data_IF_068958762787
#
_entry.id   IF_068958762787
#
_cell.length_a   1.000
_cell.length_b   1.000
_cell.length_c   1.000
_cell.angle_alpha   90.00
_cell.angle_beta   90.00
_cell.angle_gamma   90.00
#
_symmetry.space_group_name_H-M   'P 1'
#
loop_
_entity.id
_entity.type
_entity.pdbx_description
1 polymer ?
#
# COMPACT_ATOMS: atom_id res chain seq x y z
N UNK A 1 -12.26 -9.59 -69.47
CA UNK A 1 -11.87 -10.32 -68.55
C UNK A 1 -11.57 -9.45 -67.06
N UNK A 2 -12.12 -9.03 -66.09
CA UNK A 2 -12.00 -8.21 -64.52
C UNK A 2 -11.46 -8.84 -63.55
N UNK A 3 -9.90 -8.46 -63.50
CA UNK A 3 -9.54 -8.50 -62.69
C UNK A 3 -9.82 -7.73 -60.98
N UNK A 4 -10.50 -8.96 -60.15
CA UNK A 4 -10.86 -8.40 -58.27
C UNK A 4 -9.31 -8.37 -57.92
N UNK A 5 -9.74 -7.09 -57.31
CA UNK A 5 -8.48 -6.33 -56.10
C UNK A 5 -8.75 -7.23 -54.83
N UNK A 6 -7.24 -8.16 -54.19
CA UNK A 6 -7.46 -8.53 -53.06
C UNK A 6 -7.58 -7.19 -51.73
N UNK A 7 -8.48 -7.18 -50.78
CA UNK A 7 -7.97 -6.12 -49.52
C UNK A 7 -7.11 -5.97 -48.69
N UNK A 8 -6.06 -5.08 -48.64
CA UNK A 8 -5.01 -5.36 -47.78
C UNK A 8 -5.64 -5.11 -46.32
N UNK A 9 -5.57 -6.79 -45.71
CA UNK A 9 -5.65 -6.45 -44.05
C UNK A 9 -4.48 -5.81 -43.71
N UNK A 10 -5.13 -4.46 -42.71
CA UNK A 10 -4.41 -3.85 -41.54
C UNK A 10 -4.36 -4.97 -40.25
N UNK A 11 -2.67 -4.98 -40.54
CA UNK A 11 -2.21 -5.65 -39.73
C UNK A 11 -2.20 -4.96 -38.22
N UNK A 12 -3.17 -5.73 -37.39
CA UNK A 12 -3.02 -4.99 -35.68
C UNK A 12 -1.53 -5.37 -35.30
N UNK A 13 -0.96 -4.27 -35.15
CA UNK A 13 0.22 -4.33 -34.35
C UNK A 13 -0.40 -4.92 -32.71
N UNK A 14 -0.13 -6.01 -32.44
CA UNK A 14 -0.23 -6.66 -31.19
C UNK A 14 0.60 -5.65 -29.90
N UNK A 15 0.21 -5.04 -29.42
CA UNK A 15 0.91 -4.27 -28.04
C UNK A 15 0.91 -5.35 -27.31
N UNK A 16 2.13 -5.86 -26.97
CA UNK A 16 3.18 -6.49 -25.95
C UNK A 16 2.52 -6.56 -24.52
N UNK A 17 1.26 -6.75 -24.05
CA UNK A 17 1.35 -6.91 -22.35
C UNK A 17 2.24 -6.67 -21.60
N UNK A 18 2.22 -5.41 -20.77
CA UNK A 18 3.47 -5.57 -19.85
C UNK A 18 2.70 -6.40 -18.57
N UNK A 19 3.32 -7.61 -18.50
CA UNK A 19 3.61 -8.53 -17.27
C UNK A 19 3.88 -7.99 -15.66
N UNK A 20 3.19 -7.34 -15.22
CA UNK A 20 4.37 -6.55 -13.83
C UNK A 20 3.62 -7.05 -12.95
N UNK A 21 4.46 -7.58 -12.03
CA UNK A 21 4.64 -8.63 -10.53
C UNK A 21 4.47 -7.30 -9.14
N UNK A 22 3.37 -7.89 -8.46
CA UNK A 22 3.57 -6.70 -7.29
C UNK A 22 4.20 -7.81 -6.55
N UNK A 23 5.37 -6.92 -5.65
CA UNK A 23 5.93 -7.61 -4.55
C UNK A 23 5.15 -8.44 -4.00
N UNK A 24 5.29 -9.81 -3.28
CA UNK A 24 4.97 -9.86 -2.15
C UNK A 24 5.44 -9.67 -0.98
N UNK A 25 4.52 -9.24 0.39
CA UNK A 25 4.78 -8.38 1.18
C UNK A 25 6.00 -8.69 2.08
N UNK A 26 6.97 -8.75 1.95
CA UNK A 26 8.27 -9.52 2.31
C UNK A 26 8.96 -8.34 3.64
N UNK A 27 8.38 -7.60 3.89
CA UNK A 27 8.69 -6.69 5.56
C UNK A 27 8.62 -8.02 6.20
N UNK A 28 9.40 -8.05 6.90
CA UNK A 28 9.98 -9.36 7.71
C UNK A 28 8.62 -9.17 9.32
N UNK A 29 8.44 -10.11 9.05
CA UNK A 29 8.11 -10.99 10.50
C UNK A 29 9.34 -10.16 11.53
N UNK A 30 8.54 -9.10 12.37
CA UNK A 30 9.55 -9.11 13.63
C UNK A 30 8.25 -9.63 14.68
N UNK A 31 7.96 -10.52 14.34
CA UNK A 31 7.43 -10.74 16.24
C UNK A 31 8.22 -10.05 17.04
N UNK A 32 8.70 -8.88 17.76
CA UNK A 32 9.19 -8.76 19.04
C UNK A 32 8.71 -9.73 20.38
N UNK A 33 8.71 -10.97 20.26
CA UNK A 33 8.88 -11.57 21.59
C UNK A 33 10.36 -11.42 22.22
N UNK A 34 10.22 -10.12 22.72
CA UNK A 34 11.48 -9.42 23.34
C UNK A 34 11.56 -9.69 25.06
N UNK A 35 12.10 -11.25 24.71
CA UNK A 35 12.92 -11.27 26.42
C UNK A 35 14.35 -10.48 26.06
N UNK A 36 14.50 -9.18 26.08
CA UNK A 36 15.53 -8.19 26.21
C UNK A 36 14.91 -6.91 25.74
N UNK A 37 14.83 -6.10 26.54
CA UNK A 37 14.55 -4.77 26.24
C UNK A 37 12.82 -4.42 26.13
N UNK A 38 11.85 -3.69 26.68
CA UNK A 38 10.64 -3.36 26.17
C UNK A 38 10.89 -2.26 25.12
N UNK A 39 10.54 -2.66 23.53
CA UNK A 39 10.17 -1.55 22.69
C UNK A 39 9.04 -0.71 23.42
N UNK A 40 9.04 0.35 24.63
CA UNK A 40 8.37 1.37 25.33
C UNK A 40 7.48 1.86 24.40
N UNK A 41 5.61 1.25 24.79
CA UNK A 41 5.14 1.99 23.53
C UNK A 41 4.85 3.84 23.83
N UNK A 42 4.84 4.09 22.75
CA UNK A 42 5.03 5.53 22.29
C UNK A 42 4.02 6.43 23.59
N UNK A 43 3.84 7.57 23.58
CA UNK A 43 2.80 8.23 24.29
C UNK A 43 1.64 8.72 22.99
N UNK A 44 0.68 8.81 23.64
CA UNK A 44 -0.80 9.31 22.78
C UNK A 44 0.40 10.11 21.66
N UNK A 45 -0.36 10.33 20.52
CA UNK A 45 0.18 11.28 19.56
C UNK A 45 -1.01 12.64 19.69
N UNK A 46 -0.48 13.43 19.55
CA UNK A 46 -1.05 14.68 20.08
C UNK A 46 -2.91 14.92 19.22
N UNK A 47 -2.51 14.39 18.03
CA UNK A 47 -3.57 14.40 17.07
C UNK A 47 -4.63 13.20 16.89
N UNK A 48 -4.52 12.74 18.09
CA UNK A 48 -5.15 11.15 17.93
C UNK A 48 -6.66 11.62 19.09
N UNK A 49 -7.71 10.94 18.28
CA UNK A 49 -9.26 11.51 18.56
C UNK A 49 -9.59 10.10 19.71
N UNK A 50 -10.73 10.66 20.56
CA UNK A 50 -11.15 9.94 21.30
C UNK A 50 -12.05 8.40 20.83
N UNK A 51 -12.60 8.73 19.35
CA UNK A 51 -13.01 7.79 18.56
C UNK A 51 -12.78 7.82 17.05
N UNK A 52 -12.78 6.88 16.17
CA UNK A 52 -12.44 6.93 15.34
C UNK A 52 -12.54 8.54 14.06
N UNK A 53 -11.51 8.55 13.61
CA UNK A 53 -11.44 9.86 12.78
C UNK A 53 -12.79 9.54 11.58
N UNK A 54 -12.44 8.68 11.08
CA UNK A 54 -13.67 8.17 10.11
C UNK A 54 -14.28 7.06 10.16
N UNK A 55 -15.40 6.60 9.74
CA UNK A 55 -16.13 5.76 9.56
C UNK A 55 -16.07 4.76 8.19
N UNK A 56 -15.54 3.78 7.78
CA UNK A 56 -16.04 3.06 6.65
C UNK A 56 -17.05 3.18 5.80
N UNK A 57 -16.55 2.80 4.97
CA UNK A 57 -17.94 3.13 3.83
C UNK A 57 -18.81 1.70 3.63
N UNK A 58 -19.95 2.20 4.14
CA UNK A 58 -21.11 0.91 3.89
C UNK A 58 -21.13 -0.15 2.57
N UNK A 59 -20.24 -1.41 2.39
CA UNK A 59 -20.24 -1.57 1.23
C UNK A 59 -21.35 -3.30 0.80
N UNK A 60 -21.25 -4.03 -0.03
CA UNK A 60 -21.58 -4.97 -0.17
C UNK A 60 -20.68 -5.98 -0.05
N UNK A 61 -20.65 -7.40 1.10
CA UNK A 61 -19.81 -8.31 1.29
C UNK A 61 -19.80 -9.16 -0.25
N UNK A 62 -19.22 -8.63 -1.49
CA UNK A 62 -19.09 -9.05 -2.57
C UNK A 62 -17.70 -9.31 -3.07
N UNK A 63 -17.34 -10.27 -3.94
CA UNK A 63 -15.76 -10.33 -4.20
C UNK A 63 -15.60 -11.08 -3.32
N UNK A 64 -13.70 -10.96 -3.44
CA UNK A 64 -12.43 -12.12 -2.54
C UNK A 64 -11.80 -11.20 -2.06
N UNK A 65 -11.18 -11.03 -0.83
CA UNK A 65 -10.72 -10.32 -0.52
C UNK A 65 -9.75 -11.54 0.60
N UNK A 66 -8.33 -10.81 1.14
CA UNK A 66 -7.42 -11.48 2.01
C UNK A 66 -6.91 -10.37 3.05
N UNK A 67 -6.28 -11.08 4.50
CA UNK A 67 -5.79 -10.07 5.03
C UNK A 67 -4.11 -10.40 5.21
N UNK A 68 -3.23 -9.36 5.48
CA UNK A 68 -1.83 -10.17 5.51
C UNK A 68 -1.40 -10.62 7.01
N UNK A 69 -2.56 -9.98 7.75
CA UNK A 69 -2.15 -10.86 8.68
C UNK A 69 -3.57 -10.88 10.02
N UNK A 70 -3.82 -11.57 10.64
CA UNK A 70 -5.03 -11.49 11.61
C UNK A 70 -4.52 -11.64 12.39
N UNK A 71 -5.72 -11.28 13.59
CA UNK A 71 -5.06 -11.54 15.16
C UNK A 71 -5.13 -12.71 15.67
N UNK A 72 -4.45 -12.89 16.92
CA UNK A 72 -3.18 -14.11 16.67
C UNK A 72 -4.65 -14.97 18.01
N UNK A 73 -5.55 -14.68 18.18
CA UNK A 73 -7.15 -15.51 18.90
C UNK A 73 -8.13 -15.39 17.51
N UNK A 74 -8.05 -15.06 16.55
CA UNK A 74 -9.22 -14.79 15.74
C UNK A 74 -8.96 -14.87 13.93
N UNK A 75 -8.50 -15.64 13.40
CA UNK A 75 -8.42 -15.66 11.87
C UNK A 75 -9.70 -14.97 10.95
N UNK A 76 -10.07 -14.47 11.39
CA UNK A 76 -11.46 -13.78 10.90
C UNK A 76 -11.23 -12.05 11.14
N UNK A 77 -10.67 -11.52 11.83
CA UNK A 77 -10.07 -10.56 13.16
C UNK A 77 -9.26 -9.78 12.19
N UNK A 78 -8.94 -9.26 11.52
CA UNK A 78 -7.64 -8.27 10.75
C UNK A 78 -6.69 -7.34 11.79
N UNK A 79 -5.41 -7.86 11.50
CA UNK A 79 -4.69 -6.39 12.19
C UNK A 79 -5.05 -5.12 11.34
N UNK A 80 -4.91 -4.13 12.30
CA UNK A 80 -5.75 -2.83 11.61
C UNK A 80 -4.33 -2.11 12.06
N UNK A 81 -4.65 -0.84 11.09
CA UNK A 81 -4.11 0.50 12.07
C UNK A 81 -4.41 1.18 12.88
N UNK A 82 -4.60 2.21 14.04
CA UNK A 82 -5.46 2.47 14.65
C UNK A 82 -5.94 4.22 14.27
N UNK A 83 -7.54 3.64 14.08
CA UNK A 83 -8.18 3.96 12.77
C UNK A 83 -8.74 5.95 13.90
N UNK A 84 -8.15 5.71 15.65
CA UNK A 84 -8.66 7.09 16.18
C UNK A 84 -7.03 8.10 15.98
N UNK A 85 -6.12 7.32 15.23
CA UNK A 85 -4.75 7.97 14.68
C UNK A 85 -4.41 8.51 12.94
N UNK A 86 -4.37 9.84 12.88
CA UNK A 86 -3.90 9.85 11.97
C UNK A 86 -2.71 9.02 11.16
N UNK A 87 -2.30 8.44 10.25
CA UNK A 87 -1.59 7.74 9.35
C UNK A 87 -0.75 8.53 8.74
N UNK A 88 0.50 9.19 9.58
CA UNK A 88 1.36 10.26 8.79
C UNK A 88 2.30 9.30 7.82
N UNK A 89 2.32 10.30 7.00
CA UNK A 89 2.76 9.48 5.35
C UNK A 89 3.84 10.93 5.33
N UNK A 90 5.49 10.44 4.90
CA UNK A 90 6.44 11.06 4.24
C UNK A 90 7.18 10.22 2.84
N UNK A 91 7.31 11.07 2.08
CA UNK A 91 7.75 10.84 0.93
C UNK A 91 9.50 11.01 0.15
N UNK A 92 9.53 9.72 0.24
CA UNK A 92 11.02 9.89 -0.92
C UNK A 92 10.97 9.97 -2.34
N UNK A 93 11.42 11.04 -2.34
CA UNK A 93 11.17 11.05 -4.33
C UNK A 93 12.34 11.25 -5.15
N UNK A 94 13.22 10.38 -4.60
CA UNK A 94 14.62 10.09 -5.50
C UNK A 94 14.59 9.43 -6.23
N UNK A 95 13.80 8.74 -7.26
CA UNK A 95 13.45 8.17 -8.26
C UNK A 95 12.39 8.35 -9.06
N UNK A 96 11.30 9.28 -8.53
CA UNK A 96 9.97 9.63 -8.82
C UNK A 96 9.72 10.29 -10.12
N UNK A 97 8.19 9.66 -10.62
CA UNK A 97 7.98 9.50 -12.27
C UNK A 97 7.39 10.89 -12.09
N UNK A 98 7.07 11.72 -13.54
CA UNK A 98 6.77 13.10 -13.77
C UNK A 98 5.11 13.08 -12.99
N UNK A 99 5.01 14.15 -12.12
CA UNK A 99 3.67 14.13 -11.46
C UNK A 99 3.26 12.91 -10.58
N UNK A 100 4.72 12.60 -9.73
CA UNK A 100 4.26 11.45 -8.62
C UNK A 100 3.38 12.11 -7.31
N UNK A 101 3.84 13.42 -6.56
CA UNK A 101 2.98 13.97 -5.97
C UNK A 101 1.21 14.02 -6.43
N UNK A 102 0.64 14.33 -7.15
CA UNK A 102 -0.75 14.08 -7.65
C UNK A 102 -1.53 12.70 -7.55
N UNK A 103 -0.28 11.71 -8.17
CA UNK A 103 -0.20 10.04 -8.16
C UNK A 103 -0.47 9.87 -6.58
N UNK A 104 0.25 9.82 -5.96
CA UNK A 104 0.56 9.27 -4.62
C UNK A 104 -0.58 9.91 -4.00
N UNK A 105 -1.03 11.70 -4.15
CA UNK A 105 -1.94 12.11 -3.21
C UNK A 105 -3.27 11.20 -3.91
N UNK A 106 -3.79 11.36 -4.94
CA UNK A 106 -5.14 10.47 -5.52
C UNK A 106 -5.15 8.58 -4.65
N UNK A 107 -3.62 8.27 -4.31
CA UNK A 107 -4.39 6.55 -4.16
C UNK A 107 -4.46 7.04 -2.56
N UNK A 108 -3.82 7.39 -1.83
CA UNK A 108 -3.66 7.80 -0.75
C UNK A 108 -5.10 8.50 -0.40
N UNK A 109 -6.08 9.48 -0.67
CA UNK A 109 -7.23 9.78 -0.95
C UNK A 109 -8.37 8.37 -1.11
N UNK A 110 -7.67 7.55 -2.28
CA UNK A 110 -8.67 6.78 -2.98
C UNK A 110 -9.05 5.37 -1.54
N UNK A 111 -7.30 5.03 -0.59
CA UNK A 111 -7.20 4.23 0.51
C UNK A 111 -8.13 4.68 1.81
N UNK A 112 -7.80 6.29 1.81
CA UNK A 112 -8.59 6.57 2.86
C UNK A 112 -9.98 6.55 2.73
N UNK A 113 -10.43 7.07 1.69
CA UNK A 113 -12.39 7.12 0.92
C UNK A 113 -12.55 5.26 1.21
N UNK A 114 -11.88 4.27 1.10
CA UNK A 114 -11.79 3.41 0.91
C UNK A 114 -12.22 2.43 2.55
N UNK A 115 -11.48 3.00 3.12
CA UNK A 115 -11.20 2.34 4.81
C UNK A 115 -11.64 3.20 5.71
N UNK A 116 -12.02 4.51 5.50
CA UNK A 116 -12.30 5.34 6.39
C UNK A 116 -10.98 6.02 7.47
N UNK A 117 -9.81 5.47 7.18
CA UNK A 117 -8.68 5.57 7.93
C UNK A 117 -7.97 7.32 7.37
N UNK A 118 -7.85 8.18 8.46
CA UNK A 118 -7.47 9.54 8.04
C UNK A 118 -5.80 9.38 7.77
N UNK A 119 -5.26 10.45 6.32
CA UNK A 119 -3.58 9.66 6.62
C UNK A 119 -3.67 11.71 6.20
N UNK A 120 -1.89 11.57 6.48
CA UNK A 120 -1.63 13.31 6.52
C UNK A 120 -0.47 12.82 5.50
N UNK A 121 -0.37 13.50 4.48
CA UNK A 121 1.12 13.90 4.17
C UNK A 121 1.89 14.90 4.60
N UNK A 122 3.15 14.60 5.00
CA UNK A 122 4.26 15.22 6.06
C UNK A 122 4.35 16.16 5.15
N UNK A 123 4.95 15.51 4.09
CA UNK A 123 6.25 15.67 3.05
C UNK A 123 7.29 15.11 2.72
N UNK A 124 8.28 16.08 2.00
CA UNK A 124 9.04 14.92 1.59
C UNK A 124 10.06 14.53 3.06
N UNK A 125 11.01 13.50 2.69
CA UNK A 125 12.28 12.87 3.28
C UNK A 125 12.83 12.37 2.50
N UNK A 126 14.67 12.39 3.09
CA UNK A 126 15.42 11.66 2.67
C UNK A 126 15.99 10.54 3.09
N UNK A 127 15.17 10.03 3.71
CA UNK A 127 14.69 8.71 4.92
C UNK A 127 14.72 7.44 3.45
N UNK A 128 15.60 6.52 3.48
CA UNK A 128 15.62 5.19 2.79
C UNK A 128 14.93 4.03 3.01
N UNK A 129 14.54 3.04 2.08
CA UNK A 129 13.84 1.95 2.61
C UNK A 129 14.37 0.93 3.65
N UNK A 130 15.41 0.91 3.57
CA UNK A 130 16.09 0.24 4.48
C UNK A 130 16.55 0.78 6.07
N UNK A 131 16.08 2.16 6.20
CA UNK A 131 16.38 3.06 7.31
C UNK A 131 15.15 2.40 8.06
N UNK A 132 14.44 1.63 7.84
CA UNK A 132 12.93 0.89 7.88
C UNK A 132 13.08 0.09 9.33
N UNK A 133 14.31 -0.18 9.80
CA UNK A 133 14.87 -0.95 11.31
C UNK A 133 14.12 -0.27 12.46
N UNK A 134 13.70 0.91 12.70
CA UNK A 134 12.82 1.49 13.54
C UNK A 134 12.03 1.81 13.78
N UNK A 135 10.92 1.31 14.79
CA UNK A 135 9.31 1.07 14.46
C UNK A 135 8.85 2.91 15.41
N UNK A 136 9.65 3.64 16.50
CA UNK A 136 9.91 4.47 16.67
C UNK A 136 10.88 5.89 16.17
N UNK A 137 10.54 7.15 16.20
CA UNK A 137 11.09 8.10 16.43
C UNK A 137 11.16 8.98 17.11
N UNK A 138 12.56 9.29 17.90
CA UNK A 138 13.15 10.46 19.09
C UNK A 138 13.60 11.49 18.65
N UNK A 139 13.06 12.45 18.33
CA UNK A 139 13.82 13.23 17.64
C UNK A 139 13.92 14.42 19.09
N UNK A 140 13.31 14.47 19.79
CA UNK A 140 13.03 15.44 21.07
C UNK A 140 12.73 15.09 22.35
N UNK A 141 12.74 13.31 22.29
CA UNK A 141 12.68 13.04 24.00
C UNK A 141 11.21 11.95 24.06
N UNK A 142 10.50 12.21 23.02
CA UNK A 142 8.65 12.21 22.71
C UNK A 142 8.70 10.93 21.51
N UNK A 143 8.71 9.66 22.31
CA UNK A 143 8.53 9.03 21.08
C UNK A 143 7.03 8.76 20.64
N UNK A 144 7.24 8.79 19.00
CA UNK A 144 5.96 8.65 18.44
C UNK A 144 6.43 7.44 17.26
N UNK A 145 5.09 6.67 16.78
CA UNK A 145 5.40 6.05 15.80
C UNK A 145 6.14 6.52 14.74
N UNK A 146 7.40 6.04 13.89
CA UNK A 146 7.50 6.49 12.83
C UNK A 146 6.39 6.61 11.48
N UNK A 147 6.45 8.07 10.62
CA UNK A 147 5.50 8.46 9.98
C UNK A 147 5.76 6.61 8.83
N UNK A 148 4.70 6.40 7.89
CA UNK A 148 4.81 5.44 6.96
C UNK A 148 5.89 5.97 5.83
N UNK A 149 6.47 5.65 5.32
CA UNK A 149 7.34 5.85 4.31
C UNK A 149 6.98 5.70 2.89
N UNK A 150 6.09 6.51 2.40
CA UNK A 150 6.32 6.22 0.55
C UNK A 150 7.57 6.67 -0.44
N UNK A 151 8.33 5.84 -0.94
CA UNK A 151 9.75 6.04 -1.23
C UNK A 151 9.74 5.41 -2.67
N UNK A 152 9.99 6.46 -3.75
CA UNK A 152 10.36 5.81 -4.86
C UNK A 152 11.97 5.70 -4.85
N UNK A 153 12.20 4.16 -5.33
CA UNK A 153 13.28 3.55 -5.22
C UNK A 153 13.70 3.13 -6.45
N UNK A 154 14.80 1.84 -6.86
CA UNK A 154 15.42 1.06 -8.17
C UNK A 154 16.05 0.06 -7.25
N UNK A 155 16.07 -0.95 -8.43
CA UNK A 155 16.70 -2.08 -7.86
C UNK A 155 18.15 -2.18 -7.24
N UNK A 156 18.91 -1.13 -7.54
CA UNK A 156 20.24 -1.06 -6.43
C UNK A 156 20.20 -0.51 -5.94
N UNK A 157 19.09 0.47 -5.19
CA UNK A 157 19.41 0.55 -3.43
C UNK A 157 18.37 -0.32 -2.75
N UNK A 158 17.05 -1.04 -3.49
CA UNK A 158 16.22 -1.86 -3.03
C UNK A 158 16.30 -3.26 -3.80
N UNK A 159 17.09 -3.77 -3.88
CA UNK A 159 17.14 -5.62 -3.96
C UNK A 159 15.59 -6.54 -4.44
N UNK A 160 15.05 -6.23 -3.44
CA UNK A 160 13.32 -6.60 -3.67
C UNK A 160 12.72 -6.53 -4.73
N UNK A 161 13.27 -4.99 -5.11
CA UNK A 161 12.50 -4.51 -6.92
C UNK A 161 13.21 -5.53 -8.18
N UNK A 162 14.16 -5.90 -7.92
CA UNK A 162 14.58 -6.60 -8.71
C UNK A 162 13.68 -7.54 -10.06
N UNK A 163 13.78 -7.87 -11.45
CA UNK A 163 12.81 -8.09 -12.35
C UNK A 163 11.40 -7.19 -12.27
N UNK A 164 10.38 -8.08 -12.59
CA UNK A 164 9.37 -7.35 -13.00
C UNK A 164 8.83 -6.75 -11.74
N UNK A 165 9.15 -6.75 -10.55
CA UNK A 165 8.59 -6.41 -9.71
C UNK A 165 7.92 -4.97 -9.59
N UNK A 166 7.11 -4.31 -9.28
CA UNK A 166 6.89 -2.27 -9.55
C UNK A 166 7.13 -1.80 -8.43
N UNK A 167 6.74 -2.58 -7.15
CA UNK A 167 6.06 -2.13 -6.00
C UNK A 167 6.27 -2.99 -4.64
N UNK A 168 6.47 -3.20 -3.44
CA UNK A 168 6.53 -3.38 -2.56
C UNK A 168 6.03 -2.70 -1.57
N UNK A 169 4.70 -3.18 -0.92
CA UNK A 169 3.90 -2.43 0.52
C UNK A 169 4.02 -3.21 1.71
N UNK A 170 3.66 -2.60 2.71
CA UNK A 170 4.04 -3.78 3.96
C UNK A 170 3.69 -2.77 5.05
N UNK A 171 3.28 -3.59 6.52
CA UNK A 171 3.24 -2.61 7.24
C UNK A 171 4.12 -3.83 8.60
N UNK A 172 4.39 -3.04 9.55
CA UNK A 172 5.06 -3.46 10.67
C UNK A 172 4.10 -3.61 12.15
N UNK A 173 3.90 -4.41 12.97
CA UNK A 173 3.00 -4.83 13.80
C UNK A 173 3.55 -4.55 15.27
N UNK A 174 2.58 -4.21 16.02
CA UNK A 174 3.05 -4.59 17.76
C UNK A 174 1.85 -4.97 18.56
N UNK A 175 2.18 -5.55 19.52
CA UNK A 175 1.35 -6.40 19.98
C UNK A 175 1.33 -5.92 21.44
N UNK A 176 -0.04 -5.12 22.38
CA UNK A 176 0.09 -5.05 23.55
C UNK A 176 -1.60 -5.50 24.30
N UNK A 177 -1.50 -6.14 25.19
CA UNK A 177 -2.55 -6.76 25.72
C UNK A 177 -3.18 -8.01 25.13
N UNK A 178 -2.29 -8.50 24.24
CA UNK A 178 -3.11 -9.65 23.25
C UNK A 178 -3.59 -9.55 21.69
N UNK A 179 -3.64 -8.31 22.04
CA UNK A 179 -4.28 -7.32 20.60
C UNK A 179 -2.97 -7.02 19.63
N UNK A 180 -3.04 -6.92 18.17
CA UNK A 180 -2.12 -6.15 17.69
C UNK A 180 -2.42 -5.11 16.16
N UNK A 181 -1.69 -4.43 16.54
CA UNK A 181 -1.84 -3.35 15.80
C UNK A 181 -1.09 -2.95 14.46
N UNK A 182 -0.90 -2.77 13.29
CA UNK A 182 -0.09 -1.68 12.24
C UNK A 182 0.23 -0.53 13.24
N UNK A 183 1.46 -0.27 12.87
CA UNK A 183 2.02 1.61 13.78
C UNK A 183 2.75 2.15 12.46
N UNK A 184 3.07 1.37 11.64
CA UNK A 184 3.99 2.26 10.92
C UNK A 184 4.60 1.23 9.86
N UNK A 185 4.66 1.52 8.46
CA UNK A 185 5.31 0.58 7.39
C UNK A 185 6.19 1.67 6.40
N UNK A 186 5.85 1.12 5.10
CA UNK A 186 6.59 1.17 3.79
C UNK A 186 5.93 0.90 2.51
N UNK A 187 5.72 1.55 1.44
CA UNK A 187 5.60 1.67 0.38
C UNK A 187 7.06 1.89 -0.58
N UNK A 188 7.30 0.61 -1.53
CA UNK A 188 8.63 1.26 -1.95
C UNK A 188 8.51 0.48 -3.60
N UNK A 189 8.57 1.73 -4.58
CA UNK A 189 8.25 1.79 -5.87
C UNK A 189 9.26 1.78 -6.81
N UNK A 190 9.36 1.00 -7.55
CA UNK A 190 10.39 1.23 -8.73
C UNK A 190 9.81 2.33 -9.98
N UNK A 191 10.92 3.20 -9.54
CA UNK A 191 10.74 4.61 -10.38
C UNK A 191 10.97 4.74 -11.72
N UNK A 192 12.17 3.66 -12.21
CA UNK A 192 12.49 3.35 -13.22
C UNK A 192 11.44 2.58 -14.46
N UNK A 193 11.10 1.31 -13.92
CA UNK A 193 9.73 0.66 -14.03
C UNK A 193 8.30 1.16 -14.70
N UNK A 194 8.07 2.39 -12.98
CA UNK A 194 6.45 2.62 -13.23
C UNK A 194 6.92 3.89 -14.12
N UNK A 195 7.94 4.85 -14.67
CA UNK A 195 8.42 5.50 -15.94
C UNK A 195 8.12 4.63 -17.36
N UNK A 196 8.28 4.04 -17.72
CA UNK A 196 8.26 2.80 -18.75
C UNK A 196 6.32 2.83 -19.42
N UNK A 197 5.94 2.21 -17.66
CA UNK A 197 4.12 2.50 -17.57
C UNK A 197 3.51 4.15 -18.08
N UNK A 198 3.82 4.85 -17.71
CA UNK A 198 3.57 6.63 -18.35
C UNK A 198 3.67 6.78 -19.38
N UNK A 199 4.46 5.85 -20.60
CA UNK A 199 4.50 6.16 -21.26
C UNK A 199 3.32 5.31 -22.79
N UNK A 200 2.25 4.25 -21.71
CA UNK A 200 0.73 3.89 -22.40
C UNK A 200 -0.43 4.81 -22.53
N UNK A 201 -1.34 4.82 -23.04
CA UNK A 201 -2.49 5.66 -23.09
C UNK A 201 -2.84 5.46 -21.74
N UNK A 202 -2.83 4.27 -20.83
CA UNK A 202 -3.12 4.54 -19.29
C UNK A 202 -2.38 4.88 -18.74
N UNK A 203 -1.26 4.85 -18.78
CA UNK A 203 0.05 4.86 -18.40
C UNK A 203 0.18 5.97 -16.31
N UNK A 204 -0.82 7.03 -16.65
CA UNK A 204 -0.33 7.47 -15.03
C UNK A 204 -1.89 7.03 -14.23
N UNK A 205 -2.46 6.25 -14.97
CA UNK A 205 -4.08 5.30 -14.03
C UNK A 205 -3.33 4.25 -13.53
N UNK A 206 -2.53 3.40 -14.68
CA UNK A 206 -1.80 2.31 -14.32
C UNK A 206 -0.77 2.55 -13.11
N UNK A 207 -0.24 3.71 -13.01
CA UNK A 207 1.13 3.87 -12.21
C UNK A 207 0.07 4.15 -10.90
N UNK A 208 -0.90 5.20 -11.02
CA UNK A 208 -1.29 5.41 -9.75
C UNK A 208 -2.60 3.78 -9.23
N UNK A 209 -2.81 2.85 -10.00
CA UNK A 209 -2.96 1.44 -9.50
C UNK A 209 -1.97 0.79 -8.89
N UNK A 210 -0.81 0.89 -9.58
CA UNK A 210 -0.09 0.23 -8.56
C UNK A 210 0.58 0.37 -6.80
N UNK A 211 0.65 2.46 -6.94
CA UNK A 211 0.76 2.92 -5.42
C UNK A 211 -0.61 2.39 -4.95
N UNK A 212 -1.80 2.57 -5.40
CA UNK A 212 -3.56 2.48 -4.39
C UNK A 212 -2.66 0.43 -4.02
N UNK A 213 -2.37 -0.59 -5.01
CA UNK A 213 -2.27 -1.64 -4.38
C UNK A 213 -1.27 -1.76 -3.54
N UNK A 214 0.23 -1.01 -3.37
CA UNK A 214 0.86 -0.78 -2.88
C UNK A 214 0.24 -0.43 -1.07
N UNK A 215 -0.38 0.43 -1.40
CA UNK A 215 -1.31 0.71 0.02
C UNK A 215 -2.25 0.00 0.31
N UNK A 216 -2.93 -0.80 -0.04
CA UNK A 216 -3.22 -1.69 -0.04
C UNK A 216 -3.39 -2.97 0.91
N UNK A 217 -1.80 -3.51 0.86
CA UNK A 217 -0.88 -3.90 1.23
C UNK A 217 -0.31 -3.41 2.93
N UNK A 218 -0.18 -1.80 2.63
CA UNK A 218 0.01 -1.12 3.22
C UNK A 218 -1.05 -1.21 4.58
N UNK A 219 -2.28 -0.71 4.39
CA UNK A 219 -3.49 -1.11 5.26
C UNK A 219 -3.67 -2.60 5.95
N UNK A 220 -3.60 -3.13 5.14
CA UNK A 220 -3.18 -5.03 5.60
C UNK A 220 -4.17 -5.82 4.44
N UNK A 221 -4.62 -5.44 3.21
CA UNK A 221 -4.97 -6.61 2.21
C UNK A 221 -4.13 -7.18 1.25
N UNK A 222 -4.31 -8.81 1.69
CA UNK A 222 -3.16 -9.39 0.81
C UNK A 222 -3.73 -9.78 -0.87
N UNK A 223 -2.85 -10.66 -1.42
CA UNK A 223 -3.56 -10.86 -2.86
C UNK A 223 -3.90 -11.60 -2.95
N UNK A 224 -5.33 -11.74 -4.02
CA UNK A 224 -6.01 -12.82 -4.37
C UNK A 224 -5.95 -13.47 -5.64
N UNK A 225 -6.43 -14.13 -5.86
CA UNK A 225 -6.34 -14.77 -7.27
C UNK A 225 -7.46 -14.59 -8.29
N UNK A 226 -8.58 -13.33 -7.73
CA UNK A 226 -9.59 -13.03 -8.62
C UNK A 226 -8.66 -11.92 -9.39
N UNK A 227 -8.71 -11.56 -11.08
CA UNK A 227 -8.26 -11.05 -11.78
C UNK A 227 -8.97 -9.36 -11.57
N UNK A 228 -10.15 -9.16 -11.38
CA UNK A 228 -11.33 -8.17 -11.51
C UNK A 228 -10.96 -7.71 -10.04
N UNK A 229 -9.75 -8.12 -9.48
CA UNK A 229 -9.61 -7.03 -7.65
C UNK A 229 -7.89 -6.85 -8.15
N UNK A 230 -8.13 -5.16 -7.73
CA UNK A 230 -6.60 -4.84 -7.98
C UNK A 230 -5.76 -5.38 -6.93
N UNK A 231 -5.87 -6.30 -5.67
CA UNK A 231 -5.03 -6.90 -5.03
C UNK A 231 -5.04 -8.09 -5.94
N UNK A 232 -5.07 -8.41 -7.00
CA UNK A 232 -4.38 -9.35 -7.81
C UNK A 232 -3.05 -8.97 -8.13
N UNK A 233 -1.86 -10.36 -7.67
CA UNK A 233 -0.35 -10.00 -7.74
C UNK A 233 0.21 -9.42 -9.21
N UNK A 234 -0.58 -10.09 -9.88
CA UNK A 234 -0.37 -9.09 -11.29
C UNK A 234 -0.77 -7.86 -11.70
N UNK A 235 -0.31 -6.80 -12.08
CA UNK A 235 -0.96 -5.63 -12.46
C UNK A 235 -1.36 -6.13 -14.17
N UNK A 236 -2.93 -5.06 -14.01
CA UNK A 236 -3.51 -4.97 -15.46
C UNK A 236 -3.75 -3.83 -15.72
N UNK A 237 -3.57 -3.21 -17.47
CA UNK A 237 -3.95 -1.96 -17.59
C UNK A 237 -5.67 -1.68 -17.57
N UNK A 238 -6.29 -3.14 -17.00
CA UNK A 238 -7.63 -2.72 -17.38
C UNK A 238 -8.56 -3.11 -15.89
N UNK A 239 -7.52 -3.32 -15.09
CA UNK A 239 -7.86 -2.72 -13.27
C UNK A 239 -6.82 -1.59 -12.99
N UNK A 240 -7.55 -0.54 -12.55
CA UNK A 240 -6.94 0.19 -12.00
C UNK A 240 -7.58 1.08 -10.99
N UNK A 241 -9.01 0.62 -10.21
CA UNK A 241 -9.62 1.12 -9.15
C UNK A 241 -9.92 -0.47 -8.28
N UNK A 242 -10.27 0.00 -7.28
CA UNK A 242 -10.31 -0.88 -6.52
C UNK A 242 -11.51 -1.81 -6.75
N UNK A 243 -11.89 -3.09 -6.56
CA UNK A 243 -12.72 -4.28 -6.90
C UNK A 243 -13.60 -4.37 -5.92
N UNK A 244 -15.00 -5.14 -6.07
CA UNK A 244 -15.67 -5.61 -5.21
C UNK A 244 -15.24 -5.56 -3.57
N UNK A 245 -14.28 -7.12 -3.58
CA UNK A 245 -13.68 -7.66 -2.70
C UNK A 245 -12.34 -6.76 -2.03
N UNK A 246 -11.83 -5.94 -2.87
CA UNK A 246 -10.62 -5.06 -2.29
C UNK A 246 -11.78 -4.38 -1.64
N UNK A 247 -12.80 -3.60 -2.33
CA UNK A 247 -13.65 -2.40 -0.54
C UNK A 247 -13.97 -2.91 -0.04
N UNK A 248 -14.67 -4.34 0.35
CA UNK A 248 -14.82 -4.90 0.86
C UNK A 248 -14.04 -5.42 2.22
N UNK A 249 -12.62 -5.75 2.19
CA UNK A 249 -11.50 -5.54 3.30
C UNK A 249 -11.02 -4.55 3.22
N UNK A 250 -11.42 -3.73 2.39
CA UNK A 250 -10.54 -2.29 3.34
C UNK A 250 -11.63 -1.46 4.26
N UNK A 251 -12.56 -1.75 3.77
CA UNK A 251 -13.71 -1.30 4.71
C UNK A 251 -13.62 -2.43 6.21
N UNK A 252 -13.70 -3.79 6.17
CA UNK A 252 -13.10 -4.04 7.40
C UNK A 252 -11.61 -3.40 7.60
N UNK A 253 -10.82 -3.46 7.31
CA UNK A 253 -9.32 -2.67 7.81
C UNK A 253 -9.77 -1.51 8.36
N UNK A 254 -10.52 -0.37 8.31
CA UNK A 254 -11.04 0.64 9.00
C UNK A 254 -11.94 0.11 10.32
N UNK A 255 -12.13 -0.80 10.07
CA UNK A 255 -13.49 -0.95 11.78
C UNK A 255 -12.32 -1.52 12.58
N UNK A 256 -11.33 -1.12 12.85
CA UNK A 256 -10.17 -1.73 13.86
C UNK A 256 -10.59 -0.85 14.94
N UNK A 257 -10.06 -1.74 16.42
CA UNK A 257 -9.84 -0.83 17.89
C UNK A 257 -8.55 0.15 17.68
N UNK A 258 -9.58 0.97 18.58
CA UNK A 258 -7.89 2.37 19.23
C UNK A 258 -7.50 1.37 19.81
N UNK A 259 -5.99 2.49 19.40
CA UNK A 259 -4.97 1.77 20.61
C UNK A 259 -5.08 2.38 21.96
N UNK A 260 -4.49 1.66 22.93
CA UNK A 260 -4.84 2.22 24.29
C UNK A 260 -3.58 2.70 24.83
N UNK A 261 -2.74 3.90 24.74
CA UNK A 261 -1.35 4.28 24.91
C UNK A 261 -1.08 4.38 25.82
#
# INVERSE_FOLDING_TARGET
MRRRAEPRGRARRAVAGFVLVLGLSLLALQLTEGRGTKATFPDRPNDAMEQPIGQPPTVRDEGTYQFVRTQPKDDNEPVTYDPCAPIHVVVNERTAVPGADGIVRQAVDSVSDATGLAFVLDGRTDRRPDDERQTTADPQGVRSWRPVLISWSDPDETPALKGPVAGVGGSTAVRRDGHEWFVTGGVTLDGPQLRQLLRSEAGRTSVRAVVMHELGHLVGLDHVKDRGELMYATGSEDVTEWGPGDRAGLAALGGGECIDY
#
